data_IF_143869083082
#
_entry.id   IF_143869083082
#
_cell.length_a   1.000
_cell.length_b   1.000
_cell.length_c   1.000
_cell.angle_alpha   90.00
_cell.angle_beta   90.00
_cell.angle_gamma   90.00
#
_symmetry.space_group_name_H-M   'P 1'
#
loop_
_entity.id
_entity.type
_entity.pdbx_description
1 polymer ?
#
# COMPACT_ATOMS: atom_id res chain seq x y z
N UNK A 1 -35.12 -18.98 17.13
CA UNK A 1 -34.29 -19.42 16.25
C UNK A 1 -32.75 -18.42 16.38
N UNK A 2 -32.10 -19.18 16.41
CA UNK A 2 -30.60 -19.20 16.27
C UNK A 2 -29.82 -19.58 14.70
N UNK A 3 -28.62 -18.44 13.72
CA UNK A 3 -28.41 -18.98 13.02
C UNK A 3 -27.05 -18.19 13.07
N UNK A 4 -26.13 -18.89 12.07
CA UNK A 4 -24.77 -18.73 11.36
C UNK A 4 -24.68 -18.25 9.50
N UNK A 5 -24.53 -17.02 9.58
CA UNK A 5 -23.65 -16.06 8.41
C UNK A 5 -22.32 -16.34 8.59
N UNK A 6 -21.96 -17.12 7.00
CA UNK A 6 -20.47 -17.23 6.83
C UNK A 6 -20.50 -16.07 5.63
N UNK A 7 -18.86 -15.75 5.67
CA UNK A 7 -18.73 -14.44 4.39
C UNK A 7 -17.29 -14.40 4.10
N UNK A 8 -16.60 -15.00 3.27
CA UNK A 8 -15.76 -14.86 2.75
C UNK A 8 -14.94 -12.90 2.60
N UNK A 9 -14.23 -13.00 3.46
CA UNK A 9 -13.54 -11.46 3.38
C UNK A 9 -11.82 -11.49 2.37
N UNK A 10 -11.42 -10.42 2.78
CA UNK A 10 -9.77 -10.12 2.22
C UNK A 10 -9.14 -8.96 3.07
N UNK A 11 -7.82 -9.38 3.97
CA UNK A 11 -7.37 -8.40 4.63
C UNK A 11 -5.66 -8.37 3.84
N UNK A 12 -5.25 -7.02 4.01
CA UNK A 12 -3.66 -6.97 4.31
C UNK A 12 -2.70 -7.08 5.01
N UNK A 13 -1.91 -7.29 5.05
CA UNK A 13 -1.36 -7.52 6.45
C UNK A 13 0.36 -7.25 5.45
N UNK A 14 0.75 -6.03 6.29
CA UNK A 14 2.07 -5.53 5.47
C UNK A 14 1.42 -4.86 4.07
N UNK A 15 2.13 -6.02 2.80
CA UNK A 15 1.83 -5.71 1.52
C UNK A 15 0.57 -7.24 0.78
N UNK A 16 1.29 -8.17 1.80
CA UNK A 16 0.62 -9.64 1.35
C UNK A 16 -0.76 -9.84 2.28
N UNK A 17 -1.89 -10.06 1.02
CA UNK A 17 -3.21 -10.06 1.00
C UNK A 17 -3.61 -11.83 1.72
N UNK A 18 -4.41 -11.80 2.18
CA UNK A 18 -5.07 -13.26 2.74
C UNK A 18 -6.62 -13.22 3.12
N UNK A 19 -7.04 -14.45 2.92
CA UNK A 19 -8.47 -14.40 2.65
C UNK A 19 -9.05 -14.58 4.12
N UNK A 20 -9.90 -14.36 4.64
CA UNK A 20 -10.65 -14.48 6.01
C UNK A 20 -12.05 -15.04 6.08
N UNK A 21 -12.27 -15.41 6.77
CA UNK A 21 -13.80 -15.87 7.41
C UNK A 21 -14.80 -15.26 8.61
N UNK A 22 -15.36 -14.74 8.04
CA UNK A 22 -16.18 -13.97 8.85
C UNK A 22 -17.32 -14.55 9.26
N UNK A 23 -17.55 -15.53 10.57
CA UNK A 23 -18.72 -15.93 10.76
C UNK A 23 -19.63 -15.35 11.80
N UNK A 24 -20.72 -14.93 11.58
CA UNK A 24 -21.47 -14.58 12.38
C UNK A 24 -22.69 -14.86 12.87
N UNK A 25 -22.41 -15.39 14.46
CA UNK A 25 -23.46 -16.18 15.00
C UNK A 25 -24.72 -15.70 16.16
N UNK A 26 -25.87 -15.73 15.72
CA UNK A 26 -26.43 -14.94 16.37
C UNK A 26 -27.63 -16.06 17.29
N UNK A 27 -27.66 -16.31 18.19
CA UNK A 27 -28.14 -16.63 19.35
C UNK A 27 -29.96 -16.62 19.63
N UNK A 28 -30.30 -17.43 20.73
CA UNK A 28 -31.95 -17.38 21.10
C UNK A 28 -31.97 -17.01 22.34
N UNK A 29 -32.64 -15.92 22.75
CA UNK A 29 -33.77 -16.11 24.04
C UNK A 29 -32.36 -15.44 25.54
N UNK A 30 -31.26 -14.51 24.76
CA UNK A 30 -30.02 -13.96 25.71
C UNK A 30 -30.44 -12.34 25.51
N UNK A 31 -29.91 -11.72 26.19
CA UNK A 31 -29.83 -10.03 26.66
C UNK A 31 -28.96 -9.68 25.22
N UNK A 32 -28.70 -8.70 24.87
CA UNK A 32 -28.46 -7.79 23.57
C UNK A 32 -26.83 -7.99 23.99
N UNK A 33 -26.09 -8.87 23.82
CA UNK A 33 -24.77 -8.52 23.85
C UNK A 33 -24.22 -9.05 21.94
N UNK A 34 -22.81 -8.11 21.82
CA UNK A 34 -21.89 -8.33 20.28
C UNK A 34 -20.30 -8.15 20.69
N UNK A 35 -20.09 -9.67 21.07
CA UNK A 35 -18.57 -9.63 20.77
C UNK A 35 -17.72 -10.35 19.26
N UNK A 36 -16.69 -9.35 19.57
CA UNK A 36 -15.78 -9.57 18.15
C UNK A 36 -14.50 -10.78 18.80
N UNK A 37 -14.28 -11.55 18.39
CA UNK A 37 -13.20 -12.18 18.19
C UNK A 37 -12.32 -12.83 17.20
N UNK A 38 -11.34 -13.16 17.35
CA UNK A 38 -9.92 -13.36 16.47
C UNK A 38 -9.19 -12.27 15.84
N UNK A 39 -8.40 -11.50 17.30
CA UNK A 39 -7.49 -10.45 17.20
C UNK A 39 -8.20 -9.51 16.51
N UNK A 40 -9.18 -9.08 16.84
CA UNK A 40 -9.37 -7.61 16.21
C UNK A 40 -8.82 -6.71 16.92
N UNK A 41 -8.26 -4.86 16.25
CA UNK A 41 -7.99 -4.08 16.64
C UNK A 41 -9.29 -3.22 17.53
N UNK A 42 -8.71 -2.10 18.00
CA UNK A 42 -10.11 -1.21 18.01
C UNK A 42 -10.99 -0.94 17.56
N UNK A 43 -10.82 -0.54 15.86
CA UNK A 43 -11.41 -0.03 14.71
C UNK A 43 -12.17 -1.05 14.47
N UNK A 44 -12.14 -2.52 14.64
CA UNK A 44 -12.86 -3.42 14.12
C UNK A 44 -14.12 -3.86 15.62
N UNK A 45 -13.57 -3.92 16.98
CA UNK A 45 -14.38 -3.79 17.66
C UNK A 45 -15.19 -2.67 18.05
N UNK A 46 -15.06 -1.36 17.09
CA UNK A 46 -16.04 -0.59 17.37
C UNK A 46 -17.21 -0.71 15.99
N UNK A 47 -16.46 -1.80 14.93
CA UNK A 47 -18.05 -1.71 14.07
C UNK A 47 -19.07 -2.03 14.34
N UNK A 48 -19.25 -2.82 15.12
CA UNK A 48 -20.71 -2.88 15.70
C UNK A 48 -21.70 -2.11 15.48
N UNK A 49 -21.03 -0.56 16.06
CA UNK A 49 -21.99 0.56 15.71
C UNK A 49 -22.56 1.45 14.31
N UNK A 50 -21.76 1.46 13.52
CA UNK A 50 -21.69 1.18 12.09
C UNK A 50 -22.53 0.60 11.48
N UNK A 51 -22.48 -0.90 11.48
CA UNK A 51 -23.21 -1.87 10.91
C UNK A 51 -24.26 -2.04 11.44
N UNK A 52 -24.59 -1.53 12.50
CA UNK A 52 -26.28 -1.61 13.04
C UNK A 52 -26.92 -0.47 12.44
N UNK A 53 -25.97 0.63 12.27
CA UNK A 53 -26.41 1.81 11.96
C UNK A 53 -27.10 1.82 10.23
N UNK A 54 -25.92 1.41 9.82
CA UNK A 54 -26.37 1.18 8.43
C UNK A 54 -27.17 0.35 7.75
N UNK A 55 -27.23 -1.42 8.13
CA UNK A 55 -28.05 -1.96 8.53
C UNK A 55 -29.67 -1.28 8.43
N UNK A 56 -29.95 -0.57 9.47
CA UNK A 56 -31.39 -0.10 9.67
C UNK A 56 -31.36 1.02 8.72
N UNK A 57 -30.95 1.71 8.62
CA UNK A 57 -30.72 2.81 7.19
C UNK A 57 -31.31 2.17 6.18
N UNK A 58 -30.53 1.17 5.41
CA UNK A 58 -30.54 0.86 4.51
C UNK A 58 -32.23 -0.66 4.58
N UNK A 59 -32.93 -0.44 5.87
CA UNK A 59 -34.50 -1.18 5.45
C UNK A 59 -33.94 -2.62 6.35
N UNK A 60 -33.07 -2.61 6.85
CA UNK A 60 -32.73 -4.56 7.16
C UNK A 60 -32.65 -4.39 8.73
N UNK A 61 -33.12 -5.33 9.16
CA UNK A 61 -33.12 -5.15 10.72
C UNK A 61 -32.22 -6.01 11.90
N UNK A 62 -31.63 -5.32 12.22
CA UNK A 62 -30.52 -5.79 12.86
C UNK A 62 -30.93 -6.60 14.37
N UNK A 63 -30.72 -7.81 14.74
CA UNK A 63 -31.18 -8.41 15.73
C UNK A 63 -30.46 -7.65 17.41
N UNK A 64 -31.56 -8.33 17.73
CA UNK A 64 -31.83 -7.66 19.94
C UNK A 64 -31.57 -8.85 20.08
N UNK A 65 -30.49 -9.72 20.40
CA UNK A 65 -29.55 -10.70 20.79
C UNK A 65 -28.21 -11.06 20.73
N UNK A 66 -27.77 -11.68 21.38
CA UNK A 66 -26.31 -12.18 21.65
C UNK A 66 -25.80 -12.36 20.61
N UNK A 67 -24.47 -11.78 20.01
CA UNK A 67 -24.28 -11.93 18.60
C UNK A 67 -22.61 -12.09 18.84
N UNK A 68 -22.04 -13.20 18.46
CA UNK A 68 -20.88 -13.12 17.99
C UNK A 68 -20.60 -13.40 16.94
N UNK A 69 -19.16 -12.18 16.67
CA UNK A 69 -18.68 -12.16 15.26
C UNK A 69 -17.44 -12.87 15.64
N UNK A 70 -17.03 -13.80 14.32
CA UNK A 70 -15.63 -14.38 14.82
C UNK A 70 -14.98 -14.52 13.53
N UNK A 71 -13.83 -13.49 13.38
CA UNK A 71 -12.88 -13.57 12.52
C UNK A 71 -11.31 -14.61 12.06
N UNK A 72 -11.58 -15.28 11.38
CA UNK A 72 -10.58 -16.39 11.44
C UNK A 72 -10.00 -16.31 10.16
N UNK A 73 -8.31 -16.16 10.10
CA UNK A 73 -7.42 -17.43 11.18
C UNK A 73 -7.38 -16.64 12.30
N UNK A 74 -7.32 -17.31 13.41
CA UNK A 74 -7.48 -16.39 14.57
C UNK A 74 -5.49 -15.91 15.11
N UNK A 75 -4.84 -16.30 14.41
CA UNK A 75 -2.87 -16.00 14.75
C UNK A 75 -3.17 -14.31 13.73
N UNK A 76 -4.06 -14.49 13.26
CA UNK A 76 -2.84 -12.59 12.67
C UNK A 76 -4.43 -11.67 12.69
N UNK A 77 -3.75 -10.59 13.56
CA UNK A 77 -4.23 -9.67 13.61
C UNK A 77 -5.23 -9.17 12.14
N UNK A 78 -6.38 -8.82 13.08
CA UNK A 78 -7.45 -7.62 12.08
C UNK A 78 -7.45 -6.40 12.53
N UNK A 79 -6.94 -5.57 11.55
CA UNK A 79 -6.95 -3.91 11.69
C UNK A 79 -7.61 -3.17 10.78
N UNK A 80 -8.75 -1.98 11.24
CA UNK A 80 -9.50 -1.41 10.42
C UNK A 80 -10.54 -1.63 9.84
N UNK A 81 -11.68 -0.67 8.93
CA UNK A 81 -13.04 -0.87 9.40
C UNK A 81 -13.61 -1.99 7.63
N UNK A 82 -12.81 -2.29 7.16
CA UNK A 82 -12.41 -3.15 5.84
C UNK A 82 -13.76 -4.22 5.87
N UNK A 83 -13.61 -4.55 6.97
CA UNK A 83 -14.36 -5.93 7.20
C UNK A 83 -15.88 -5.59 7.39
N UNK A 84 -16.79 -4.31 7.64
CA UNK A 84 -17.74 -3.90 7.84
C UNK A 84 -18.98 -4.34 6.58
N UNK A 85 -19.05 -4.15 5.79
CA UNK A 85 -19.43 -4.79 4.40
C UNK A 85 -19.64 -6.00 4.81
N UNK A 86 -18.69 -7.02 5.08
CA UNK A 86 -18.34 -8.30 5.09
C UNK A 86 -19.43 -8.93 6.12
N UNK A 87 -18.91 -8.19 7.49
CA UNK A 87 -19.87 -8.36 8.43
C UNK A 87 -21.47 -8.21 8.38
N UNK A 88 -21.87 -6.96 7.62
CA UNK A 88 -23.06 -7.15 7.70
C UNK A 88 -23.84 -7.93 6.72
N UNK A 89 -23.35 -8.44 5.76
CA UNK A 89 -23.29 -9.50 4.87
C UNK A 89 -23.70 -10.98 6.03
N UNK A 90 -22.96 -11.00 7.04
CA UNK A 90 -23.00 -12.11 7.76
C UNK A 90 -24.43 -12.28 8.83
N UNK A 91 -24.64 -11.04 9.09
CA UNK A 91 -25.42 -10.76 9.96
C UNK A 91 -27.12 -11.17 9.33
N UNK A 92 -27.44 -10.52 8.01
CA UNK A 92 -28.05 -10.80 6.96
C UNK A 92 -28.70 -12.06 7.13
N UNK A 93 -27.26 -13.27 6.62
CA UNK A 93 -27.58 -14.71 6.42
C UNK A 93 -27.87 -14.99 7.92
N UNK A 94 -27.30 -14.50 8.73
CA UNK A 94 -27.72 -15.15 10.37
C UNK A 94 -28.95 -14.83 10.49
N UNK A 95 -29.79 -13.91 10.20
CA UNK A 95 -31.24 -13.51 10.17
C UNK A 95 -31.95 -14.05 9.57
N UNK A 96 -31.77 -14.60 8.31
CA UNK A 96 -32.79 -15.15 7.19
C UNK A 96 -33.18 -14.08 6.14
N UNK A 97 -32.45 -12.80 6.60
CA UNK A 97 -33.30 -11.82 5.33
C UNK A 97 -32.49 -11.68 4.11
N UNK A 98 -31.58 -12.64 3.55
CA UNK A 98 -30.90 -12.67 2.76
C UNK A 98 -30.83 -13.90 2.72
N UNK A 99 -30.93 -15.09 1.51
CA UNK A 99 -30.21 -16.56 0.85
C UNK A 99 -29.67 -16.23 -0.58
N UNK A 100 -28.55 -16.45 -0.54
CA UNK A 100 -27.78 -16.68 -1.37
C UNK A 100 -26.55 -17.56 -1.46
N UNK A 101 -26.46 -18.49 -2.48
CA UNK A 101 -25.12 -19.07 -2.89
C UNK A 101 -24.13 -18.29 -2.96
N UNK A 102 -24.20 -17.07 -3.80
CA UNK A 102 -22.78 -16.30 -4.70
C UNK A 102 -22.15 -15.69 -3.33
N UNK A 103 -22.46 -15.88 -2.07
CA UNK A 103 -21.96 -15.54 -1.35
C UNK A 103 -20.45 -16.63 -0.75
N UNK A 104 -20.37 -17.50 -1.23
CA UNK A 104 -19.34 -18.12 -1.10
C UNK A 104 -17.82 -18.42 -2.44
N UNK A 105 -18.70 -17.62 -3.72
CA UNK A 105 -17.82 -17.66 -4.82
C UNK A 105 -16.68 -16.13 -4.50
N UNK A 106 -17.20 -15.08 -4.14
CA UNK A 106 -16.49 -13.55 -3.51
C UNK A 106 -16.22 -13.30 -2.55
N UNK A 107 -15.07 -12.82 -2.70
CA UNK A 107 -14.38 -11.82 -1.43
C UNK A 107 -15.13 -11.19 -1.38
N UNK A 108 -15.67 -10.16 0.04
CA UNK A 108 -16.30 -8.96 -0.02
C UNK A 108 -15.52 -7.81 1.28
N UNK A 109 -15.22 -7.37 1.09
CA UNK A 109 -14.37 -6.01 1.48
C UNK A 109 -15.32 -4.52 1.28
N UNK A 110 -15.33 -3.53 2.68
CA UNK A 110 -15.68 -2.48 2.23
C UNK A 110 -15.96 -1.40 3.85
N UNK A 111 -15.56 -0.43 3.96
CA UNK A 111 -15.84 0.00 4.90
C UNK A 111 -17.14 0.66 5.00
N UNK A 112 -17.68 0.51 6.28
CA UNK A 112 -19.60 0.99 6.06
C UNK A 112 -19.28 2.59 6.72
N UNK A 113 -20.24 3.41 5.80
CA UNK A 113 -20.98 4.67 6.48
C UNK A 113 -22.17 4.49 7.20
N UNK A 114 -22.78 5.39 8.06
CA UNK A 114 -23.85 5.14 8.80
C UNK A 114 -25.14 4.93 8.07
N UNK A 115 -24.52 5.57 6.69
CA UNK A 115 -26.29 5.72 5.60
C UNK A 115 -26.24 4.85 4.70
N UNK A 116 -25.20 3.61 5.18
CA UNK A 116 -24.64 2.19 4.01
C UNK A 116 -23.85 2.53 2.95
N UNK A 117 -23.90 3.49 2.91
CA UNK A 117 -22.53 4.44 2.07
C UNK A 117 -21.52 3.20 1.89
N UNK A 118 -20.77 2.75 0.48
CA UNK A 118 -19.56 1.92 1.10
C UNK A 118 -18.47 2.65 0.73
N UNK A 119 -17.49 2.73 1.40
CA UNK A 119 -16.13 3.47 1.31
C UNK A 119 -14.87 2.69 0.89
N UNK A 120 -13.62 3.56 0.49
CA UNK A 120 -12.31 2.89 0.08
C UNK A 120 -11.91 1.79 0.69
N UNK A 121 -11.07 1.32 0.91
CA UNK A 121 -10.47 0.57 1.95
C UNK A 121 -9.16 0.59 1.13
N UNK A 122 -8.24 0.38 1.96
CA UNK A 122 -6.49 0.07 2.02
C UNK A 122 -6.35 -1.47 0.82
N UNK A 123 -5.66 -1.33 -0.01
CA UNK A 123 -4.58 -2.78 -0.19
C UNK A 123 -5.40 -3.50 -1.08
N UNK A 124 -6.41 -2.88 -2.14
CA UNK A 124 -7.18 -3.53 -3.31
C UNK A 124 -6.67 -4.21 -4.15
N UNK A 125 -5.46 -3.83 -4.68
CA UNK A 125 -4.91 -4.91 -5.36
C UNK A 125 -4.63 -5.90 -5.01
N UNK A 126 -3.72 -6.30 -3.88
CA UNK A 126 -2.97 -7.18 -3.34
C UNK A 126 -4.76 -7.90 -3.08
N UNK A 127 -5.42 -7.57 -2.68
CA UNK A 127 -6.27 -8.42 -1.91
C UNK A 127 -7.35 -8.96 -3.25
N UNK A 128 -7.25 -8.25 -4.08
CA UNK A 128 -7.58 -9.13 -5.40
C UNK A 128 -6.98 -10.19 -6.25
N UNK A 129 -5.66 -9.88 -5.82
CA UNK A 129 -4.53 -10.89 -6.15
C UNK A 129 -4.66 -12.38 -5.57
N UNK A 130 -5.24 -11.96 -4.08
CA UNK A 130 -5.15 -12.85 -3.15
C UNK A 130 -6.45 -14.10 -3.70
N UNK A 131 -7.69 -12.86 -4.12
CA UNK A 131 -8.96 -13.66 -4.53
C UNK A 131 -8.24 -14.59 -6.11
N UNK A 132 -7.67 -13.98 -6.99
CA UNK A 132 -7.20 -14.97 -8.04
C UNK A 132 -6.53 -16.15 -7.59
N UNK A 133 -5.95 -16.17 -6.49
CA UNK A 133 -4.72 -16.87 -6.32
C UNK A 133 -5.43 -18.11 -5.79
N UNK A 134 -6.50 -17.54 -4.59
CA UNK A 134 -7.09 -18.71 -3.80
C UNK A 134 -8.27 -19.37 -4.47
N UNK A 135 -8.88 -19.22 -5.96
CA UNK A 135 -9.67 -19.95 -6.84
C UNK A 135 -11.00 -18.53 -6.15
N UNK A 136 -11.22 -17.50 -6.02
CA UNK A 136 -12.55 -17.52 -5.45
C UNK A 136 -12.66 -16.64 -7.27
N UNK A 137 -13.95 -16.18 -7.61
CA UNK A 137 -14.42 -15.82 -8.75
C UNK A 137 -14.18 -14.43 -8.78
N UNK A 138 -14.53 -13.41 -7.80
CA UNK A 138 -14.74 -12.20 -7.73
C UNK A 138 -14.27 -11.71 -6.18
N UNK A 139 -14.16 -10.25 -6.70
CA UNK A 139 -14.22 -9.53 -5.61
C UNK A 139 -15.27 -8.57 -5.47
N UNK A 140 -15.93 -7.91 -4.61
CA UNK A 140 -17.19 -7.34 -3.78
C UNK A 140 -16.78 -6.17 -3.43
N UNK A 141 -16.08 -4.95 -3.82
CA UNK A 141 -15.60 -3.56 -3.03
C UNK A 141 -16.10 -2.74 -3.31
N UNK A 142 -15.44 -1.29 -2.60
CA UNK A 142 -16.17 -0.53 -3.00
C UNK A 142 -16.06 0.42 -4.44
N UNK A 143 -17.01 1.09 -4.63
CA UNK A 143 -16.65 1.29 -6.54
C UNK A 143 -15.41 2.09 -6.26
N UNK A 144 -15.29 3.32 -5.54
CA UNK A 144 -13.88 4.01 -5.65
C UNK A 144 -12.36 3.23 -5.69
N UNK A 145 -12.35 1.81 -5.80
CA UNK A 145 -11.63 1.12 -5.83
C UNK A 145 -11.27 -0.08 -6.95
N UNK A 146 -12.59 0.06 -7.62
CA UNK A 146 -12.48 -1.07 -8.81
C UNK A 146 -11.52 -0.90 -9.79
N UNK A 147 -10.88 0.57 -10.19
CA UNK A 147 -9.94 0.76 -11.13
C UNK A 147 -8.59 0.47 -10.40
N UNK A 148 -8.34 0.07 -9.18
CA UNK A 148 -7.20 -0.10 -8.63
C UNK A 148 -7.24 -1.77 -8.67
N UNK A 149 -8.30 -2.76 -8.48
CA UNK A 149 -8.53 -4.02 -8.40
C UNK A 149 -8.73 -4.33 -9.51
N UNK A 150 -9.19 -3.88 -10.83
CA UNK A 150 -9.43 -4.42 -12.15
C UNK A 150 -7.97 -4.61 -13.12
N UNK A 151 -6.80 -4.05 -12.40
CA UNK A 151 -5.52 -3.61 -12.82
C UNK A 151 -5.13 -6.02 -12.70
N UNK A 152 -5.78 -6.74 -12.16
CA UNK A 152 -5.67 -8.00 -11.45
C UNK A 152 -6.80 -8.69 -12.73
N UNK A 153 -6.01 -8.98 -14.06
CA UNK A 153 -7.00 -10.13 -14.86
C UNK A 153 -7.22 -11.48 -14.30
N UNK A 154 -8.40 -11.80 -14.36
CA UNK A 154 -8.70 -13.24 -13.94
C UNK A 154 -9.52 -13.12 -12.54
N UNK A 155 -10.10 -11.93 -12.08
CA UNK A 155 -11.13 -12.13 -11.20
C UNK A 155 -11.64 -10.62 -11.15
N UNK A 156 -13.07 -11.17 -11.39
CA UNK A 156 -14.59 -10.36 -11.42
C UNK A 156 -14.54 -9.60 -10.28
N UNK A 157 -13.84 -7.90 -10.59
CA UNK A 157 -14.32 -7.06 -9.87
C UNK A 157 -15.53 -5.98 -9.91
N UNK A 158 -16.11 -6.34 -8.50
CA UNK A 158 -17.79 -6.24 -8.78
C UNK A 158 -18.01 -4.69 -7.64
N UNK A 159 -18.13 -3.17 -8.50
CA UNK A 159 -18.14 -2.40 -7.50
C UNK A 159 -19.72 -2.16 -7.09
N UNK A 160 -19.58 -1.65 -5.67
CA UNK A 160 -20.55 -1.43 -4.54
C UNK A 160 -20.76 -0.04 -4.43
N UNK A 161 -21.32 0.69 -4.12
CA UNK A 161 -21.15 2.30 -3.89
C UNK A 161 -22.05 1.84 -2.47
N UNK A 162 -23.20 1.12 -2.17
CA UNK A 162 -24.22 0.92 -0.93
C UNK A 162 -23.96 -0.72 -0.80
N UNK A 163 -24.57 -0.80 0.68
CA UNK A 163 -24.57 -2.04 1.22
C UNK A 163 -25.74 -2.81 0.47
N UNK A 164 -26.67 -2.10 -0.17
CA UNK A 164 -27.85 -2.62 -0.51
C UNK A 164 -27.97 -2.60 -2.26
N UNK A 165 -26.41 -2.36 -2.72
CA UNK A 165 -26.18 -2.33 -3.82
C UNK A 165 -25.59 -4.01 -3.92
N UNK A 166 -24.67 -4.25 -2.64
CA UNK A 166 -23.89 -5.52 -2.61
C UNK A 166 -25.26 -6.93 -2.30
N UNK A 167 -26.44 -6.63 -1.50
CA UNK A 167 -27.22 -7.23 -1.37
C UNK A 167 -28.18 -7.72 -2.63
N UNK A 168 -28.52 -6.76 -3.49
CA UNK A 168 -28.83 -6.92 -4.93
C UNK A 168 -28.66 -7.54 -5.74
N UNK A 169 -26.91 -7.33 -5.95
CA UNK A 169 -26.36 -8.37 -6.85
C UNK A 169 -26.17 -9.66 -6.25
N UNK A 170 -25.70 -10.21 -4.77
CA UNK A 170 -26.08 -11.16 -3.95
C UNK A 170 -27.19 -12.17 -4.38
N UNK A 171 -28.29 -11.80 -4.40
CA UNK A 171 -29.65 -12.26 -4.76
C UNK A 171 -30.09 -12.39 -6.05
N UNK A 172 -29.65 -11.99 -7.28
CA UNK A 172 -29.92 -11.52 -8.60
C UNK A 172 -30.66 -10.56 -8.74
N UNK A 173 -30.94 -9.74 -7.50
CA UNK A 173 -31.94 -7.69 -7.52
C UNK A 173 -31.33 -6.98 -8.65
N UNK A 174 -30.12 -7.06 -8.53
CA UNK A 174 -29.33 -5.78 -9.73
C UNK A 174 -28.25 -6.70 -10.08
N UNK A 175 -28.31 -6.31 -11.22
CA UNK A 175 -27.26 -6.89 -12.40
C UNK A 175 -26.07 -6.02 -12.01
N UNK A 176 -24.83 -6.01 -11.91
CA UNK A 176 -23.70 -5.44 -11.83
C UNK A 176 -22.65 -5.76 -12.63
N UNK A 177 -22.17 -5.40 -13.67
CA UNK A 177 -21.27 -5.76 -14.48
C UNK A 177 -19.84 -5.84 -13.82
N UNK A 178 -18.96 -6.30 -13.59
CA UNK A 178 -17.46 -6.62 -13.88
C UNK A 178 -17.02 -5.28 -14.12
N UNK A 179 -16.20 -4.79 -13.53
CA UNK A 179 -15.22 -3.17 -14.16
C UNK A 179 -14.13 -3.78 -14.71
N UNK A 180 -14.25 -3.64 -15.49
CA UNK A 180 -13.06 -3.35 -16.42
C UNK A 180 -12.51 -2.60 -17.11
N UNK A 181 -11.14 -2.26 -17.56
CA UNK A 181 -10.44 -1.48 -17.69
C UNK A 181 -9.11 -1.71 -18.58
N UNK A 182 -8.82 -0.93 -19.58
CA UNK A 182 -7.68 -1.27 -20.36
C UNK A 182 -6.68 -0.76 -20.16
N UNK A 183 -5.40 -2.02 -19.65
CA UNK A 183 -4.09 -1.93 -18.92
C UNK A 183 -3.32 -1.36 -19.29
N UNK A 184 -3.39 -1.00 -21.32
CA UNK A 184 -2.18 -0.47 -21.71
C UNK A 184 -2.52 0.92 -21.89
N UNK A 185 -3.57 1.64 -22.14
CA UNK A 185 -4.16 2.78 -21.54
C UNK A 185 -4.12 3.28 -20.67
N UNK A 186 -4.09 2.98 -19.41
CA UNK A 186 -3.63 3.08 -18.02
C UNK A 186 -2.56 3.32 -17.93
N UNK A 187 -1.70 2.08 -18.64
CA UNK A 187 -0.31 2.74 -18.37
C UNK A 187 0.32 3.81 -18.83
N UNK A 188 -0.20 3.67 -20.06
CA UNK A 188 0.52 4.90 -21.22
C UNK A 188 0.07 6.45 -20.43
N UNK A 189 -1.12 6.28 -20.32
CA UNK A 189 -1.56 7.77 -19.40
C UNK A 189 -0.55 8.14 -17.84
N UNK A 190 -0.37 6.78 -17.15
CA UNK A 190 0.17 6.85 -15.86
C UNK A 190 1.66 7.07 -16.26
N UNK A 191 2.47 6.89 -16.93
CA UNK A 191 3.74 7.32 -17.23
C UNK A 191 4.44 8.50 -17.83
N UNK A 192 3.89 9.31 -17.19
CA UNK A 192 4.95 10.46 -17.28
C UNK A 192 5.33 11.36 -16.46
N UNK A 193 6.74 11.55 -16.75
CA UNK A 193 7.02 12.58 -16.09
C UNK A 193 7.17 14.10 -15.63
N UNK A 194 6.38 14.37 -14.88
CA UNK A 194 6.29 16.00 -14.89
C UNK A 194 7.75 17.22 -15.23
N UNK A 195 9.27 16.29 -14.95
CA UNK A 195 10.67 16.98 -15.06
C UNK A 195 11.23 15.63 -16.06
N UNK A 196 11.97 16.68 -16.66
CA UNK A 196 13.03 15.69 -17.83
C UNK A 196 14.63 16.30 -17.06
N UNK A 197 15.22 14.76 -17.66
CA UNK A 197 16.82 15.02 -17.78
C UNK A 197 17.36 15.87 -18.78
N UNK A 198 16.37 16.27 -19.72
CA UNK A 198 17.14 16.80 -20.93
C UNK A 198 16.81 18.73 -20.28
N UNK A 199 16.08 18.55 -19.76
CA UNK A 199 16.17 20.24 -19.23
C UNK A 199 17.52 20.82 -18.74
N UNK A 200 18.33 19.52 -18.19
CA UNK A 200 19.74 19.54 -17.31
C UNK A 200 20.69 20.36 -18.56
N UNK A 201 21.32 21.68 -18.24
CA UNK A 201 22.15 22.40 -19.22
C UNK A 201 23.45 22.17 -18.60
N UNK A 202 24.96 21.44 -19.37
CA UNK A 202 25.81 21.68 -19.51
C UNK A 202 26.41 20.25 -18.47
N UNK A 203 27.09 20.36 -17.88
CA UNK A 203 27.89 19.28 -16.63
C UNK A 203 28.07 17.69 -17.67
N UNK A 204 28.51 17.82 -18.44
CA UNK A 204 28.21 16.74 -19.59
C UNK A 204 28.96 15.18 -19.02
N UNK A 205 30.07 15.66 -18.53
CA UNK A 205 30.86 14.45 -17.70
C UNK A 205 29.49 13.76 -16.78
N UNK A 206 29.12 14.69 -16.10
CA UNK A 206 27.97 14.01 -14.61
C UNK A 206 26.33 13.29 -15.69
N UNK A 207 26.43 13.84 -16.64
CA UNK A 207 25.06 13.72 -17.44
C UNK A 207 25.63 12.11 -17.93
N UNK A 208 26.75 12.24 -18.86
CA UNK A 208 27.31 10.39 -18.56
C UNK A 208 27.30 10.14 -17.77
N UNK A 209 27.97 10.25 -17.13
CA UNK A 209 27.52 9.08 -15.67
C UNK A 209 26.51 8.51 -15.13
N UNK A 210 25.74 9.43 -14.86
CA UNK A 210 24.61 9.26 -15.01
C UNK A 210 23.24 8.75 -15.90
N UNK A 211 23.93 9.01 -16.91
CA UNK A 211 23.19 8.18 -18.51
C UNK A 211 23.78 6.15 -18.23
N UNK A 212 24.74 6.21 -17.75
CA UNK A 212 25.55 5.13 -17.71
C UNK A 212 25.06 4.58 -16.80
N UNK A 213 24.53 4.75 -15.21
CA UNK A 213 24.20 4.86 -14.34
C UNK A 213 22.75 3.95 -14.03
N UNK A 214 22.38 5.04 -15.10
CA UNK A 214 20.74 4.84 -15.18
C UNK A 214 20.55 3.39 -16.24
N UNK A 215 21.45 3.03 -17.36
CA UNK A 215 21.18 1.76 -18.03
C UNK A 215 21.99 1.03 -17.38
N UNK A 216 22.24 0.85 -16.33
CA UNK A 216 22.77 -0.26 -15.67
C UNK A 216 22.22 -0.58 -14.37
N UNK A 217 21.29 0.17 -13.56
CA UNK A 217 20.97 0.26 -12.57
C UNK A 217 21.82 0.08 -11.49
N UNK A 218 23.08 1.43 -11.67
CA UNK A 218 23.92 1.44 -10.41
C UNK A 218 24.10 2.62 -9.61
N UNK A 219 24.49 2.30 -8.53
CA UNK A 219 24.21 3.03 -7.28
C UNK A 219 25.48 4.47 -7.56
N UNK A 220 25.16 5.58 -7.23
CA UNK A 220 25.72 6.63 -7.63
C UNK A 220 25.87 7.50 -6.44
N UNK A 221 27.71 7.87 -6.11
CA UNK A 221 27.61 8.77 -5.07
C UNK A 221 28.17 10.30 -5.80
N UNK A 222 27.58 11.14 -5.39
CA UNK A 222 28.30 12.56 -6.22
C UNK A 222 28.84 13.75 -5.15
N UNK A 223 29.91 14.10 -5.55
CA UNK A 223 30.95 15.05 -4.26
C UNK A 223 31.23 15.96 -4.68
N UNK A 224 30.66 17.35 -4.59
CA UNK A 224 30.75 18.46 -5.16
C UNK A 224 30.35 19.86 -3.80
N UNK A 225 30.56 20.97 -4.74
CA UNK A 225 30.13 22.07 -3.67
C UNK A 225 28.55 22.56 -3.76
N UNK A 226 28.01 23.25 -2.69
CA UNK A 226 26.77 23.18 -2.82
C UNK A 226 26.67 24.42 -4.03
N UNK A 227 24.99 24.07 -4.64
CA UNK A 227 24.61 24.62 -5.25
C UNK A 227 25.07 23.68 -6.73
N UNK A 228 26.10 23.29 -6.58
CA UNK A 228 26.21 21.98 -7.98
C UNK A 228 25.37 21.90 -8.81
N UNK A 229 24.51 21.87 -8.33
CA UNK A 229 22.56 20.95 -8.89
C UNK A 229 22.65 19.80 -9.23
N UNK A 230 23.32 18.87 -7.96
CA UNK A 230 23.42 17.43 -7.39
C UNK A 230 21.90 17.04 -7.51
N UNK A 231 21.00 17.78 -6.53
CA UNK A 231 19.71 17.60 -6.26
C UNK A 231 18.91 17.32 -7.46
N UNK A 232 19.21 18.55 -8.52
CA UNK A 232 18.74 18.17 -9.47
C UNK A 232 18.68 17.68 -10.54
N UNK A 233 20.45 17.26 -11.13
CA UNK A 233 20.33 15.96 -11.08
C UNK A 233 19.41 14.43 -11.07
N UNK A 234 19.70 14.89 -9.87
CA UNK A 234 18.83 13.29 -8.88
C UNK A 234 17.46 13.13 -9.31
N UNK A 235 16.53 14.45 -9.21
CA UNK A 235 15.65 14.52 -9.43
C UNK A 235 15.01 14.19 -11.00
N UNK A 236 15.50 14.12 -11.32
CA UNK A 236 15.57 14.20 -13.09
C UNK A 236 16.21 12.38 -13.46
N UNK A 237 16.76 11.72 -12.83
CA UNK A 237 17.51 10.53 -12.95
C UNK A 237 16.40 9.28 -13.82
N UNK A 238 15.29 9.51 -12.82
CA UNK A 238 14.12 8.60 -13.03
C UNK A 238 14.12 8.39 -14.66
N UNK A 239 13.99 9.82 -15.05
CA UNK A 239 13.32 10.04 -16.82
C UNK A 239 14.65 9.59 -17.56
N UNK A 240 15.50 8.95 -17.52
CA UNK A 240 16.57 8.45 -18.31
C UNK A 240 17.05 6.73 -17.83
N UNK A 241 15.63 6.28 -17.27
CA UNK A 241 16.31 5.13 -16.71
C UNK A 241 15.22 4.31 -17.58
N UNK A 242 15.44 3.13 -17.71
CA UNK A 242 14.80 1.82 -18.62
C UNK A 242 13.01 2.04 -17.56
N UNK A 243 12.30 2.40 -19.19
CA UNK A 243 10.82 2.61 -18.22
C UNK A 243 10.36 1.32 -17.60
N UNK A 244 9.24 1.17 -16.25
CA UNK A 244 9.30 0.13 -15.55
C UNK A 244 7.97 -0.86 -16.67
N UNK A 245 8.10 -1.75 -16.43
CA UNK A 245 7.72 -3.10 -16.75
C UNK A 245 6.37 -3.41 -16.29
N UNK A 246 5.19 -3.76 -16.85
CA UNK A 246 3.23 -3.99 -16.22
C UNK A 246 4.04 -4.21 -14.78
N UNK A 247 5.08 -5.64 -14.92
CA UNK A 247 4.93 -6.24 -13.93
C UNK A 247 5.39 -5.47 -12.30
N UNK A 248 6.75 -4.86 -12.73
CA UNK A 248 6.89 -4.08 -11.77
C UNK A 248 5.84 -3.04 -11.41
N UNK A 249 5.48 -2.13 -12.59
CA UNK A 249 4.58 -1.43 -11.91
C UNK A 249 3.63 -2.16 -11.11
N UNK A 250 3.04 -2.87 -11.20
CA UNK A 250 1.80 -3.85 -10.40
C UNK A 250 3.07 -3.92 -8.87
N UNK A 251 3.84 -4.38 -8.85
CA UNK A 251 4.87 -4.36 -7.70
C UNK A 251 5.18 -3.40 -7.27
N UNK A 252 4.99 -2.36 -7.08
CA UNK A 252 5.46 -0.82 -7.31
C UNK A 252 4.06 -0.47 -6.47
N UNK A 253 2.86 -0.73 -7.21
CA UNK A 253 1.48 0.17 -6.59
C UNK A 253 1.33 -0.99 -5.49
N UNK A 254 1.40 -2.01 -5.20
CA UNK A 254 1.08 -3.10 -4.58
C UNK A 254 1.53 -2.36 -2.73
N UNK A 255 2.85 -1.77 -2.79
CA UNK A 255 3.21 -1.10 -1.90
C UNK A 255 2.40 -0.20 -1.28
N UNK A 256 2.38 0.61 -2.72
CA UNK A 256 1.54 2.60 -2.30
C UNK A 256 -0.08 1.88 -2.16
N UNK A 257 -0.53 1.35 -2.46
CA UNK A 257 -1.39 0.53 -1.88
C UNK A 257 -1.69 0.27 -0.62
N UNK A 258 -0.60 -0.67 -0.15
CA UNK A 258 -1.52 -1.13 1.08
C UNK A 258 -0.89 0.12 2.23
N UNK A 259 0.05 0.96 1.66
CA UNK A 259 0.09 2.27 2.76
C UNK A 259 -0.83 3.26 2.34
N UNK A 260 -2.18 3.06 1.36
CA UNK A 260 -2.96 4.30 1.59
C UNK A 260 -2.46 5.19 0.39
N UNK A 261 -1.65 5.18 -0.21
CA UNK A 261 -0.93 6.57 -0.89
C UNK A 261 -1.00 6.93 -2.28
N UNK A 262 -1.97 5.57 -2.79
CA UNK A 262 -2.77 5.87 -4.32
C UNK A 262 -3.41 6.97 -3.76
N UNK A 263 -3.48 8.12 -5.10
CA UNK A 263 -4.19 8.78 -5.24
C UNK A 263 -5.78 8.47 -5.23
N UNK A 264 -6.91 9.51 -5.56
CA UNK A 264 -8.16 9.16 -5.68
C UNK A 264 -8.19 8.37 -7.42
N UNK A 265 -7.28 9.35 -8.25
CA UNK A 265 -7.46 8.98 -9.90
C UNK A 265 -6.29 8.15 -10.03
N UNK A 266 -5.54 7.32 -9.43
CA UNK A 266 -4.09 6.95 -9.57
C UNK A 266 -4.53 5.44 -9.12
N UNK A 267 -4.85 4.93 -10.39
CA UNK A 267 -5.02 2.97 -10.24
C UNK A 267 -3.50 2.43 -10.25
N UNK A 268 -2.33 2.87 -10.69
CA UNK A 268 -1.58 2.84 -11.03
C UNK A 268 -0.05 3.39 -10.62
N UNK A 269 1.45 3.10 -10.42
CA UNK A 269 2.25 3.67 -10.47
C UNK A 269 2.77 3.02 -11.76
N UNK A 270 2.98 3.71 -12.76
CA UNK A 270 3.46 3.85 -14.14
C UNK A 270 5.38 4.51 -13.94
N UNK A 271 5.30 5.66 -13.19
CA UNK A 271 6.24 6.01 -13.17
C UNK A 271 7.84 5.53 -12.57
N UNK A 272 8.89 5.48 -12.31
CA UNK A 272 9.76 5.03 -11.46
C UNK A 272 9.37 6.13 -10.07
N UNK A 273 9.48 5.76 -8.82
CA UNK A 273 9.38 6.29 -7.65
C UNK A 273 10.31 7.15 -7.40
N UNK A 274 10.77 8.06 -7.06
CA UNK A 274 11.61 9.04 -6.23
C UNK A 274 11.12 9.49 -4.93
N UNK A 275 12.49 9.09 -4.07
CA UNK A 275 12.35 9.88 -2.94
C UNK A 275 13.34 9.95 -2.09
N UNK A 276 13.16 11.14 -1.66
CA UNK A 276 14.48 12.10 -1.02
C UNK A 276 14.74 12.44 0.08
N UNK A 277 14.10 11.47 1.19
CA UNK A 277 13.94 11.56 2.85
C UNK A 277 14.83 12.42 3.25
N UNK A 278 14.67 13.09 4.54
CA UNK A 278 15.87 14.30 5.15
C UNK A 278 16.27 13.70 5.77
N UNK A 279 17.65 14.24 6.22
CA UNK A 279 18.61 13.15 7.00
C UNK A 279 18.21 12.95 8.44
N UNK A 280 17.32 13.85 8.82
CA UNK A 280 16.84 13.56 10.22
C UNK A 280 15.81 12.70 10.47
N UNK A 281 15.27 11.49 9.29
CA UNK A 281 14.54 10.50 9.69
C UNK A 281 15.04 9.23 10.32
N UNK A 282 13.86 9.10 10.81
CA UNK A 282 14.18 7.84 12.12
C UNK A 282 14.00 6.48 11.18
N UNK A 283 15.11 5.42 11.66
CA UNK A 283 15.31 4.39 11.19
C UNK A 283 13.73 3.52 11.19
N UNK A 284 13.11 3.69 11.37
CA UNK A 284 11.69 3.35 11.72
C UNK A 284 10.87 4.09 10.30
N UNK A 285 11.12 5.03 9.94
CA UNK A 285 10.36 6.15 8.66
C UNK A 285 11.33 5.30 7.04
N UNK A 286 12.89 4.99 7.52
CA UNK A 286 13.33 4.70 6.42
C UNK A 286 12.80 3.18 6.16
N UNK A 287 12.86 2.13 6.88
CA UNK A 287 13.15 1.04 6.57
C UNK A 287 11.29 0.56 6.97
N UNK A 288 10.56 1.18 7.30
CA UNK A 288 9.07 0.96 7.53
C UNK A 288 9.08 0.27 9.07
N UNK A 289 7.82 0.10 9.98
CA UNK A 289 7.23 -0.33 10.87
C UNK A 289 6.38 -0.12 11.20
N UNK A 290 5.74 0.02 12.93
CA UNK A 290 4.67 0.43 13.67
C UNK A 290 4.22 -0.96 14.06
N UNK A 291 3.58 -0.84 14.92
CA UNK A 291 2.87 -2.51 15.56
C UNK A 291 2.13 -3.51 14.09
N UNK A 292 1.66 -2.57 13.52
CA UNK A 292 1.31 -3.33 12.28
C UNK A 292 2.52 -3.04 11.02
N UNK A 293 2.99 -4.03 10.05
CA UNK A 293 3.91 -3.49 9.58
C UNK A 293 4.14 -2.63 8.27
N UNK A 294 4.45 -1.73 8.18
CA UNK A 294 3.87 -0.70 7.44
C UNK A 294 5.78 -0.50 6.26
N UNK A 295 5.09 -0.13 4.83
CA UNK A 295 6.24 0.14 4.13
C UNK A 295 7.17 1.29 4.32
N UNK A 296 8.28 1.23 4.98
CA UNK A 296 9.21 2.57 4.99
C UNK A 296 9.52 3.44 3.45
N UNK A 297 10.27 4.43 3.73
CA UNK A 297 11.23 4.78 2.44
C UNK A 297 11.53 4.40 1.46
N UNK A 298 12.51 3.07 1.77
CA UNK A 298 13.06 2.21 0.73
C UNK A 298 12.21 1.55 0.07
N UNK A 299 11.17 0.58 0.35
CA UNK A 299 10.01 0.02 0.17
C UNK A 299 8.99 0.78 -0.83
N UNK A 300 9.09 2.30 -0.32
CA UNK A 300 8.03 3.17 -1.21
C UNK A 300 9.06 3.46 -2.26
N UNK A 301 10.46 3.20 -2.26
CA UNK A 301 11.14 3.66 -3.19
C UNK A 301 11.42 2.71 -4.61
N UNK A 302 10.99 1.41 -4.30
CA UNK A 302 10.85 0.25 -5.16
C UNK A 302 10.94 0.19 -6.53
N UNK A 303 11.89 -0.27 -7.48
CA UNK A 303 12.02 0.01 -8.66
C UNK A 303 12.12 1.79 -9.24
N UNK A 304 13.02 2.43 -8.28
CA UNK A 304 12.91 3.49 -8.08
C UNK A 304 14.53 3.97 -7.72
N UNK A 305 14.32 5.72 -7.31
CA UNK A 305 15.67 5.93 -7.09
C UNK A 305 15.64 6.28 -5.71
N UNK A 306 16.20 6.04 -4.99
CA UNK A 306 16.17 6.60 -3.03
C UNK A 306 17.43 7.69 -3.05
N UNK A 307 17.18 8.78 -3.14
CA UNK A 307 18.04 9.79 -3.13
C UNK A 307 18.39 10.38 -1.45
N UNK A 308 20.22 10.07 -0.99
CA UNK A 308 19.93 10.88 0.37
C UNK A 308 20.85 11.86 0.07
N UNK A 309 20.73 12.96 0.16
CA UNK A 309 21.21 14.43 0.40
C UNK A 309 21.81 14.82 1.41
N UNK A 310 23.02 15.19 1.49
CA UNK A 310 24.07 15.55 2.56
C UNK A 310 24.58 13.86 3.21
N UNK A 311 24.81 12.85 2.14
CA UNK A 311 25.03 11.92 2.83
C UNK A 311 25.82 11.59 4.43
N UNK A 312 26.67 12.78 4.84
CA UNK A 312 27.08 12.21 5.68
C UNK A 312 26.40 12.97 7.19
N UNK A 313 25.54 13.38 6.66
CA UNK A 313 24.63 13.95 7.96
C UNK A 313 23.88 13.04 8.32
N UNK A 314 23.56 12.10 8.08
CA UNK A 314 22.54 10.35 8.32
C UNK A 314 23.39 10.34 9.53
N UNK A 315 22.32 9.78 10.12
CA UNK A 315 22.97 8.76 11.63
C UNK A 315 23.42 7.39 10.69
N UNK A 316 24.22 7.48 11.51
CA UNK A 316 25.02 5.85 10.75
C UNK A 316 24.36 4.41 11.38
N UNK A 317 23.35 4.63 12.15
CA UNK A 317 22.64 3.59 12.23
C UNK A 317 21.77 3.37 11.41
N UNK A 318 21.04 4.26 11.09
CA UNK A 318 20.16 4.64 9.54
C UNK A 318 20.72 4.05 8.62
N UNK A 319 21.32 4.25 8.34
CA UNK A 319 22.47 4.26 7.34
C UNK A 319 22.96 2.64 6.89
N UNK A 320 23.27 2.36 7.75
CA UNK A 320 23.41 0.39 8.27
C UNK A 320 22.52 -0.42 7.51
N UNK A 321 21.32 0.16 7.93
CA UNK A 321 19.87 -0.82 7.52
C UNK A 321 19.87 -0.39 6.04
N UNK A 322 20.89 0.17 5.38
CA UNK A 322 20.62 0.05 3.83
C UNK A 322 21.20 -1.01 3.32
N UNK A 323 22.09 -1.35 4.42
CA UNK A 323 22.88 -3.06 3.28
C UNK A 323 22.40 -3.78 2.97
N UNK A 324 21.04 -4.64 3.77
CA UNK A 324 19.94 -5.10 3.40
C UNK A 324 19.50 -5.36 2.42
N UNK A 325 18.83 -4.26 1.63
CA UNK A 325 17.80 -3.74 0.64
C UNK A 325 18.74 -3.95 -0.62
N UNK A 326 20.09 -3.06 -0.43
CA UNK A 326 21.59 -2.69 -1.08
C UNK A 326 21.80 -4.51 -1.62
N UNK A 327 21.67 -5.57 -0.95
CA UNK A 327 22.21 -6.75 -1.09
C UNK A 327 21.21 -7.80 -1.58
N UNK A 328 19.87 -7.37 -0.92
CA UNK A 328 18.61 -8.83 -1.34
C UNK A 328 17.77 -8.33 -1.95
N UNK A 329 17.75 -6.88 -2.22
CA UNK A 329 16.11 -5.79 -3.09
C UNK A 329 15.07 -5.94 -2.27
N UNK A 330 15.02 -6.55 -0.71
CA UNK A 330 14.18 -6.65 0.10
C UNK A 330 14.33 -6.07 1.81
N UNK A 331 13.42 -5.99 2.80
CA UNK A 331 13.93 -5.89 3.79
C UNK A 331 12.69 -6.22 4.51
N UNK A 332 13.04 -7.11 6.01
CA UNK A 332 12.49 -8.23 6.04
C UNK A 332 12.30 -7.17 7.92
N UNK A 333 10.60 -6.83 8.34
CA UNK A 333 10.42 -6.48 9.39
C UNK A 333 9.98 -7.61 10.42
N UNK A 334 10.52 -8.17 10.92
CA UNK A 334 10.66 -8.85 12.43
C UNK A 334 10.31 -8.62 13.52
N UNK A 335 8.72 -8.84 14.09
CA UNK A 335 8.36 -8.35 15.20
C UNK A 335 8.19 -9.65 16.33
N UNK A 336 7.85 -9.97 17.58
CA UNK A 336 7.77 -10.84 18.30
C UNK A 336 6.61 -11.92 18.01
N UNK A 337 5.29 -11.64 16.83
CA UNK A 337 4.45 -12.20 16.56
C UNK A 337 4.37 -12.42 14.86
N UNK A 338 5.26 -11.92 14.15
CA UNK A 338 5.56 -12.21 12.98
C UNK A 338 6.48 -11.70 12.31
N UNK A 339 6.91 -11.72 10.84
CA UNK A 339 7.53 -11.25 9.65
C UNK A 339 6.91 -10.83 8.54
N UNK A 340 7.12 -9.45 7.78
CA UNK A 340 6.61 -9.41 6.93
C UNK A 340 7.80 -8.78 5.90
N UNK A 341 8.20 -9.16 4.83
CA UNK A 341 8.87 -8.98 3.85
C UNK A 341 8.24 -8.09 2.94
N UNK A 342 9.28 -6.55 2.76
CA UNK A 342 8.87 -6.01 1.56
C UNK A 342 9.80 -5.41 0.40
N UNK A 343 9.37 -5.08 -0.81
CA UNK A 343 10.23 -5.02 -1.78
C UNK A 343 11.10 -3.91 -1.70
N UNK A 344 12.68 -3.65 -2.33
CA UNK A 344 13.59 -2.74 -1.80
C UNK A 344 14.26 -2.63 -2.98
N UNK A 345 13.84 -3.31 -4.76
CA UNK A 345 14.78 -2.95 -4.92
C UNK A 345 14.58 -1.58 -5.60
N UNK A 346 16.17 -1.17 -5.64
CA UNK A 346 16.94 0.42 -5.69
C UNK A 346 17.57 1.09 -5.94
N UNK A 347 17.89 2.09 -7.17
CA UNK A 347 19.01 3.06 -7.19
C UNK A 347 19.10 3.79 -6.32
N UNK A 348 19.96 3.46 -5.49
CA UNK A 348 20.45 4.31 -4.49
C UNK A 348 21.66 5.28 -5.23
N UNK A 349 20.94 7.27 -4.95
CA UNK A 349 21.84 7.72 -5.12
C UNK A 349 22.18 8.91 -3.88
N UNK A 350 23.38 8.90 -3.77
CA UNK A 350 23.86 9.62 -2.44
C UNK A 350 24.58 10.83 -3.28
N UNK A 351 24.11 11.84 -2.20
CA UNK A 351 24.99 13.22 -2.17
C UNK A 351 25.68 13.76 -1.25
N UNK A 352 26.99 14.32 -1.35
CA UNK A 352 27.23 15.04 -0.35
C UNK A 352 28.78 16.36 -0.57
N UNK A 353 28.77 16.90 -0.09
CA UNK A 353 29.90 17.94 0.12
C UNK A 353 31.13 17.43 0.05
N UNK A 354 32.11 17.94 -0.66
CA UNK A 354 33.67 17.20 -0.23
C UNK A 354 34.51 17.29 0.97
N UNK A 355 33.55 18.51 1.99
CA UNK A 355 34.19 18.41 3.16
C UNK A 355 33.14 19.17 3.98
N UNK A 356 32.68 19.28 5.34
CA UNK A 356 32.31 20.03 6.22
C UNK A 356 31.98 21.91 5.97
N UNK A 357 32.96 22.54 5.36
CA UNK A 357 32.07 23.49 4.80
C UNK A 357 31.32 23.73 3.37
N UNK A 358 31.89 22.46 2.78
CA UNK A 358 31.25 22.58 1.32
C UNK A 358 32.58 22.74 -0.04
N UNK A 359 33.87 23.69 0.55
CA UNK A 359 34.58 24.39 -0.59
C UNK A 359 35.81 23.69 -0.55
N UNK A 360 36.07 22.59 -0.28
CA UNK A 360 37.38 22.23 -0.30
C UNK A 360 37.80 21.79 -2.20
N UNK A 361 36.63 21.54 -2.83
CA UNK A 361 36.87 21.65 -4.40
C UNK A 361 36.07 22.98 -4.97
N UNK A 362 36.02 24.46 -4.19
CA UNK A 362 35.40 25.15 -4.75
C UNK A 362 36.59 26.01 -5.43
N UNK A 363 36.09 26.15 -6.75
CA UNK A 363 37.28 26.62 -7.71
C UNK A 363 37.10 28.64 -7.36
N UNK A 364 36.26 28.92 -6.43
CA UNK A 364 36.34 30.29 -6.10
C UNK A 364 36.20 30.92 -4.65
N UNK A 365 35.95 30.08 -3.55
CA UNK A 365 35.58 30.06 -2.38
C UNK A 365 36.96 28.84 -1.71
N UNK A 366 37.44 29.64 -0.58
CA UNK A 366 38.39 28.56 0.14
C UNK A 366 38.04 28.16 1.20
N UNK A 367 38.42 26.72 1.39
CA UNK A 367 38.17 25.87 2.32
C UNK A 367 38.65 26.21 3.53
N UNK A 368 37.99 26.45 4.59
CA UNK A 368 38.88 26.24 6.29
C UNK A 368 38.97 25.32 7.08
N UNK A 369 37.93 23.72 6.35
CA UNK A 369 38.48 22.86 7.37
C UNK A 369 40.21 22.31 7.37
N UNK A 370 40.17 21.42 8.39
CA UNK A 370 41.83 21.15 8.52
C UNK A 370 41.58 19.48 8.13
N UNK A 371 42.74 19.00 7.44
CA UNK A 371 43.09 17.61 6.57
C UNK A 371 42.29 16.52 7.52
N UNK A 372 42.40 16.70 8.79
CA UNK A 372 41.66 15.74 9.39
C UNK A 372 40.23 15.56 9.56
N UNK A 373 39.57 16.72 9.30
CA UNK A 373 38.21 17.01 9.42
C UNK A 373 37.70 16.65 7.97
N UNK A 374 38.26 17.06 6.87
CA UNK A 374 37.75 16.24 5.28
C UNK A 374 38.09 14.31 5.41
N UNK A 375 39.28 14.09 6.14
CA UNK A 375 39.61 12.82 5.95
C UNK A 375 38.10 12.36 6.61
N UNK A 376 37.91 12.72 7.87
CA UNK A 376 36.64 11.70 8.66
C UNK A 376 35.42 12.48 7.91
N UNK A 377 35.06 13.20 7.36
CA UNK A 377 33.99 13.36 6.72
C UNK A 377 33.72 12.60 5.53
N UNK A 378 34.84 12.40 4.51
CA UNK A 378 34.64 11.54 3.56
C UNK A 378 35.27 9.81 3.82
#
# INVERSE_FOLDING_TARGET
MAGLGKVKSVAVYGIEAYVLEIEVYVTSGQLPSTVVIGLPDAAVKECRDRVKAALKNCGYKFPLKNITINLAPADRKKEGPSFELSIAMGFLIATNQINTDKINEYGIVGELALDGRVRRVNGCLAMAMKCKSAGLKGLILPADNAPEAAIVEGVDVIPVKTLSDTVGFLTNELFISPFSLNLADVFSDSSHYEIDFMDVKGQEHVKRALTVAAAGNHNVLMIGPPGSGKTMLTQRLPTIMPMLTLEEAIETTVVYSSAGLLGPDQSLIATRPFRSPHHTISTAGLVGGGSFPRPGEVSLTHHGVLFLDELPEFNRKTLEVLRQPLETDEITISRAMSSVMFPAEIMLVGAMNPCPCGYHTDPKKECHCTPRQIQNYI
#
